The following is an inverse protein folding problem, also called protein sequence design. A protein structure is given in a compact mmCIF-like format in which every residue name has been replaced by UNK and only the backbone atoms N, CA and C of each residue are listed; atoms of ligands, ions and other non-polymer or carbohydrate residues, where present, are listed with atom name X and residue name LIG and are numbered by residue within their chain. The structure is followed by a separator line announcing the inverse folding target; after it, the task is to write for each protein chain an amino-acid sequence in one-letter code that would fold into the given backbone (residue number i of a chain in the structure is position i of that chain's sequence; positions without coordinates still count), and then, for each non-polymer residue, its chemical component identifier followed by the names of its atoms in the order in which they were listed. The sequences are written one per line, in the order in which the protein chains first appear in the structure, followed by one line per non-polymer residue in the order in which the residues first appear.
data_IF_993800343464
#
_entry.id   IF_993800343464
#
_cell.length_a   1.000
_cell.length_b   1.000
_cell.length_c   1.000
_cell.angle_alpha   90.00
_cell.angle_beta   90.00
_cell.angle_gamma   90.00
#
_symmetry.space_group_name_H-M   'P 1'
#
loop_
_entity.id
_entity.type
_entity.pdbx_description
1 polymer ?
#
# COMPACT_ATOMS: atom_id res chain seq x y z
N UNK A 1 -12.67 33.10 -2.92
CA UNK A 1 -12.75 31.56 -3.65
C UNK A 1 -13.33 30.51 -2.67
N UNK A 2 -14.75 30.25 -1.94
CA UNK A 2 -15.21 29.19 -1.26
C UNK A 2 -14.96 27.66 -1.63
N UNK A 3 -14.13 26.96 -1.28
CA UNK A 3 -13.39 25.45 -1.43
C UNK A 3 -14.67 24.39 -0.73
N UNK A 4 -15.91 24.80 -1.27
CA UNK A 4 -17.16 23.28 -0.66
C UNK A 4 -16.44 22.28 -0.80
N UNK A 5 -15.59 21.83 0.03
CA UNK A 5 -14.76 20.25 -0.08
C UNK A 5 -14.72 19.57 1.04
N UNK A 6 -15.54 20.11 2.14
CA UNK A 6 -15.61 19.45 3.68
C UNK A 6 -15.85 17.80 3.24
N UNK A 7 -16.71 17.02 2.52
CA UNK A 7 -17.26 15.91 1.79
C UNK A 7 -16.12 15.10 1.26
N UNK A 8 -15.44 15.57 0.47
CA UNK A 8 -14.28 15.37 -0.54
C UNK A 8 -13.11 14.67 0.04
N UNK A 9 -12.79 14.99 1.29
CA UNK A 9 -11.46 14.49 1.63
C UNK A 9 -11.66 13.09 2.78
N UNK A 10 -13.21 13.21 3.57
CA UNK A 10 -13.39 12.04 4.08
C UNK A 10 -13.77 10.80 2.77
N UNK A 11 -14.14 11.31 1.92
CA UNK A 11 -14.33 10.41 0.80
C UNK A 11 -13.02 9.56 0.52
N UNK A 12 -11.99 10.07 0.14
CA UNK A 12 -10.91 10.03 -0.29
C UNK A 12 -10.21 9.61 0.51
N UNK A 13 -9.92 9.74 1.76
CA UNK A 13 -9.69 9.11 3.06
C UNK A 13 -10.12 7.52 3.18
N UNK A 14 -11.45 7.28 3.01
CA UNK A 14 -12.04 6.23 2.96
C UNK A 14 -11.98 4.88 1.58
N UNK A 15 -11.90 5.83 0.32
CA UNK A 15 -11.23 5.15 -0.88
C UNK A 15 -9.40 4.66 -0.13
N UNK A 16 -9.06 5.76 -0.27
CA UNK A 16 -7.70 4.96 -0.20
C UNK A 16 -7.60 4.25 0.93
N UNK A 17 -7.44 4.23 2.08
CA UNK A 17 -8.17 3.19 3.06
C UNK A 17 -8.28 1.69 2.31
N UNK A 18 -9.23 1.70 1.78
CA UNK A 18 -9.67 0.64 1.60
C UNK A 18 -8.99 -0.12 0.32
N UNK A 19 -8.50 0.62 -0.57
CA UNK A 19 -7.70 0.23 -1.78
C UNK A 19 -6.25 -0.20 -0.95
N UNK A 20 -6.15 0.63 -0.24
CA UNK A 20 -4.74 0.06 0.89
C UNK A 20 -4.87 -1.45 1.16
N UNK A 21 -6.09 -1.57 2.52
CA UNK A 21 -6.31 -2.90 2.60
C UNK A 21 -6.40 -4.08 1.69
N UNK A 22 -7.22 -3.88 0.43
CA UNK A 22 -7.16 -4.75 -0.71
C UNK A 22 -5.57 -4.69 -1.25
N UNK A 23 -4.77 -3.96 -1.50
CA UNK A 23 -3.42 -4.25 -1.78
C UNK A 23 -2.53 -4.92 -0.23
N UNK A 24 -2.59 -5.11 0.04
CA UNK A 24 -2.03 -5.36 1.62
C UNK A 24 -2.62 -7.46 1.43
N UNK A 25 -3.65 -7.28 1.00
CA UNK A 25 -4.49 -8.87 1.21
C UNK A 25 -3.68 -9.56 0.08
N UNK A 26 -3.74 -8.34 -1.04
CA UNK A 26 -3.15 -8.93 -2.60
C UNK A 26 -1.62 -9.46 -2.39
N UNK A 27 -1.07 -8.80 -1.76
CA UNK A 27 0.55 -9.07 -1.81
C UNK A 27 0.90 -9.79 -0.64
N UNK A 28 0.44 -10.13 0.61
CA UNK A 28 0.06 -11.25 1.26
C UNK A 28 0.29 -12.17 0.20
N UNK A 29 -0.75 -12.49 -0.40
CA UNK A 29 -1.26 -13.51 -1.21
C UNK A 29 0.14 -13.99 -2.16
N UNK A 30 0.10 -12.96 -2.85
CA UNK A 30 1.32 -12.75 -3.67
C UNK A 30 2.77 -13.48 -3.27
N UNK A 31 2.83 -13.27 -1.71
CA UNK A 31 4.25 -13.24 -1.11
C UNK A 31 4.16 -15.16 -0.85
N UNK A 32 3.19 -15.53 -0.41
CA UNK A 32 2.92 -16.78 0.07
C UNK A 32 3.08 -17.24 -1.20
N UNK A 33 2.87 -17.05 -2.10
CA UNK A 33 2.71 -18.31 -3.19
C UNK A 33 3.74 -18.25 -3.99
N UNK A 34 4.58 -16.83 -3.81
CA UNK A 34 5.75 -16.76 -4.93
C UNK A 34 6.96 -16.93 -3.92
N UNK A 35 6.91 -17.85 -2.53
CA UNK A 35 8.18 -17.63 -1.62
C UNK A 35 8.48 -19.03 -2.10
N UNK A 36 7.95 -20.26 -2.89
CA UNK A 36 8.70 -21.67 -3.28
C UNK A 36 9.29 -21.35 -4.56
N UNK A 37 8.75 -20.11 -5.18
CA UNK A 37 9.49 -19.88 -6.79
C UNK A 37 10.99 -19.06 -6.19
N UNK A 38 10.49 -18.06 -5.60
CA UNK A 38 12.11 -17.58 -4.76
C UNK A 38 12.90 -18.14 -4.21
N UNK A 39 12.29 -19.48 -3.18
CA UNK A 39 13.65 -20.47 -2.98
C UNK A 39 14.26 -21.40 -4.05
N UNK A 40 13.54 -21.58 -5.08
CA UNK A 40 14.18 -21.95 -6.31
C UNK A 40 15.16 -21.37 -7.00
N UNK A 41 14.71 -20.18 -7.02
CA UNK A 41 15.65 -19.16 -7.90
C UNK A 41 17.30 -19.19 -7.43
N UNK A 42 16.93 -18.92 -5.52
CA UNK A 42 18.04 -18.56 -5.06
C UNK A 42 18.77 -19.76 -5.02
N UNK A 43 18.21 -21.13 -5.17
CA UNK A 43 19.11 -22.16 -5.05
C UNK A 43 20.07 -22.74 -6.47
N UNK A 44 19.17 -22.14 -7.36
CA UNK A 44 19.65 -22.29 -9.18
C UNK A 44 21.11 -21.47 -8.85
N UNK A 45 20.56 -19.80 -8.68
CA UNK A 45 21.59 -18.81 -8.43
C UNK A 45 23.06 -19.51 -7.70
N UNK A 46 22.83 -19.86 -6.17
CA UNK A 46 24.01 -20.57 -5.71
C UNK A 46 24.53 -21.54 -6.02
N UNK A 47 23.94 -22.45 -6.90
CA UNK A 47 24.52 -23.68 -7.58
C UNK A 47 25.40 -23.54 -8.84
N UNK A 48 25.01 -22.28 -9.85
CA UNK A 48 25.85 -21.68 -10.70
C UNK A 48 25.26 -22.24 -11.73
N UNK A 49 24.24 -22.97 -11.60
CA UNK A 49 23.39 -24.07 -13.15
C UNK A 49 22.02 -23.17 -13.06
N UNK A 50 22.84 -22.13 -14.70
CA UNK A 50 21.45 -22.06 -15.49
C UNK A 50 21.27 -20.46 -14.91
N UNK A 51 20.47 -19.85 -16.23
CA UNK A 51 20.40 -18.73 -16.21
C UNK A 51 18.53 -18.48 -15.36
N UNK A 52 18.59 -18.03 -14.07
CA UNK A 52 17.73 -18.13 -13.15
C UNK A 52 16.36 -17.16 -13.72
N UNK A 53 15.61 -18.25 -13.46
CA UNK A 53 14.28 -17.72 -13.46
C UNK A 53 13.75 -16.98 -12.88
N UNK A 54 13.56 -15.63 -13.54
CA UNK A 54 13.30 -14.84 -11.97
C UNK A 54 12.01 -15.45 -11.33
N UNK A 55 11.71 -14.99 -10.38
CA UNK A 55 10.38 -14.95 -9.93
C UNK A 55 9.67 -13.97 -9.65
N UNK A 56 9.00 -13.51 -10.81
CA UNK A 56 7.74 -12.28 -10.88
C UNK A 56 7.02 -11.93 -9.74
N UNK A 57 6.03 -13.06 -9.59
CA UNK A 57 5.05 -13.32 -8.37
C UNK A 57 5.63 -12.80 -7.40
N UNK A 58 6.63 -13.04 -6.71
CA UNK A 58 7.05 -12.56 -5.19
C UNK A 58 7.47 -11.09 -5.14
N UNK A 59 8.03 -10.68 -6.44
CA UNK A 59 8.72 -9.67 -6.83
C UNK A 59 7.88 -8.59 -6.71
N UNK A 60 6.66 -9.02 -7.33
CA UNK A 60 5.16 -8.17 -7.28
C UNK A 60 4.64 -8.12 -6.14
N UNK A 61 4.49 -8.69 -5.18
CA UNK A 61 4.09 -9.15 -3.57
C UNK A 61 4.74 -7.96 -2.74
N UNK A 62 5.86 -8.44 -2.89
CA UNK A 62 6.85 -7.20 -2.60
C UNK A 62 6.61 -5.94 -2.60
N UNK A 63 6.34 -5.56 -3.91
CA UNK A 63 5.70 -4.24 -4.64
C UNK A 63 4.31 -3.95 -3.96
N UNK A 64 3.64 -4.42 -4.05
CA UNK A 64 2.03 -4.31 -3.51
C UNK A 64 2.15 -4.14 -2.15
N UNK A 65 2.92 -4.67 -1.23
CA UNK A 65 3.17 -4.29 0.03
C UNK A 65 3.89 -3.59 0.45
N UNK A 66 4.86 -3.04 0.07
CA UNK A 66 5.52 -1.87 -0.01
C UNK A 66 4.67 -0.34 -0.38
N UNK A 67 3.81 -0.83 -1.81
CA UNK A 67 2.92 0.68 -2.25
C UNK A 67 1.68 0.82 -1.40
N UNK A 68 1.26 -0.05 -0.24
CA UNK A 68 0.24 -0.42 0.58
C UNK A 68 0.26 0.46 2.01
N UNK A 69 1.81 0.10 2.14
CA UNK A 69 2.10 1.07 3.46
C UNK A 69 2.32 2.20 2.78
N UNK A 70 2.74 3.10 1.43
CA UNK A 70 3.09 3.88 1.32
C UNK A 70 1.33 4.91 1.41
N UNK A 71 0.13 4.15 0.88
CA UNK A 71 -0.78 4.45 0.75
C UNK A 71 -1.32 4.60 2.58
N UNK A 72 -1.12 3.72 3.27
CA UNK A 72 -1.61 3.75 4.61
C UNK A 72 -0.42 4.99 5.39
N UNK A 73 0.34 5.30 5.03
CA UNK A 73 0.93 6.37 5.42
C UNK A 73 0.34 7.75 4.91
N UNK A 74 -0.34 7.77 3.32
CA UNK A 74 -1.08 8.71 3.01
C UNK A 74 -2.47 9.15 4.05
N UNK A 75 -3.23 8.08 3.96
CA UNK A 75 -3.68 8.07 4.58
C UNK A 75 -3.87 9.03 6.03
N UNK A 76 -2.88 8.80 7.10
CA UNK A 76 -2.45 9.34 8.23
C UNK A 76 -2.41 11.05 7.62
N UNK A 77 -1.92 11.15 6.73
CA UNK A 77 -1.85 12.67 6.38
C UNK A 77 -3.09 13.48 6.11
N UNK A 78 -3.74 12.48 5.16
CA UNK A 78 -5.15 12.85 4.86
C UNK A 78 -6.17 12.85 6.19
N UNK A 79 -6.26 11.98 7.50
CA UNK A 79 -6.52 12.21 8.52
C UNK A 79 -6.28 12.98 9.51
N UNK A 80 -5.48 13.61 9.60
CA UNK A 80 -4.49 14.30 10.18
C UNK A 80 -4.70 16.13 9.49
N UNK A 81 -4.86 15.99 7.88
CA UNK A 81 -5.51 17.25 7.54
C UNK A 81 -7.10 17.67 7.80
N UNK A 82 -7.92 16.22 7.85
CA UNK A 82 -9.72 16.27 8.01
C UNK A 82 -9.52 16.73 9.61
N UNK A 83 -9.17 16.16 10.43
CA UNK A 83 -8.88 16.47 12.19
C UNK A 83 -8.29 17.86 12.35
N UNK A 84 -7.66 18.31 11.86
CA UNK A 84 -7.28 20.05 12.08
C UNK A 84 -7.96 20.85 11.40
N UNK A 85 -8.51 20.87 10.23
CA UNK A 85 -9.58 21.66 9.50
C UNK A 85 -10.85 21.39 10.56
N UNK A 86 -10.65 20.26 11.32
CA UNK A 86 -11.90 20.33 12.73
C UNK A 86 -12.03 21.15 13.48
N UNK A 87 -10.71 21.41 14.21
CA UNK A 87 -9.86 21.93 14.95
C UNK A 87 -10.58 23.37 14.92
N UNK A 88 -10.29 24.09 13.46
CA UNK A 88 -10.39 25.68 13.39
C UNK A 88 -11.25 25.87 13.61
N UNK A 89 -12.66 25.56 13.08
CA UNK A 89 -13.74 25.73 13.08
C UNK A 89 -14.56 25.53 14.47
N UNK A 90 -13.91 24.83 15.40
CA UNK A 90 -14.46 24.94 16.48
C UNK A 90 -13.88 26.04 17.53
N UNK A 91 -12.99 26.90 17.37
CA UNK A 91 -12.35 27.59 17.79
C UNK A 91 -12.50 29.17 17.67
N UNK A 92 -13.60 28.96 16.47
CA UNK A 92 -14.19 30.53 16.02
C UNK A 92 -15.45 30.72 16.47
N UNK A 93 -16.24 29.73 17.14
CA UNK A 93 -17.94 29.55 17.56
C UNK A 93 -17.80 29.22 18.53
#
# INVERSE_FOLDING_TARGET
MKINNNNNNKTVFLVVLVVALVLIIAGIIMLIFGIPQYKEFISQVLKQNAKPSHSPIFIYGVFLLVLAILLLILDIFIANDIWNKKLQVKEIN
#
